data_IF_809745058229
#
_entry.id   IF_809745058229
#
_cell.length_a   1.000
_cell.length_b   1.000
_cell.length_c   1.000
_cell.angle_alpha   90.00
_cell.angle_beta   90.00
_cell.angle_gamma   90.00
#
_symmetry.space_group_name_H-M   'P 1'
#
loop_
_entity.id
_entity.type
_entity.pdbx_description
1 polymer ?
#
# COMPACT_ATOMS: atom_id res chain seq x y z
N UNK A 1 15.59 17.77 -5.27
CA UNK A 1 15.72 18.77 -6.10
C UNK A 1 14.72 18.90 -7.46
N UNK A 2 13.33 19.25 -8.19
CA UNK A 2 13.10 18.60 -9.66
C UNK A 2 12.56 20.55 -9.53
N UNK A 3 13.14 20.52 -11.15
CA UNK A 3 12.95 21.68 -11.83
C UNK A 3 12.13 21.13 -12.76
N UNK A 4 11.08 21.86 -13.04
CA UNK A 4 9.97 21.78 -14.33
C UNK A 4 9.33 20.64 -14.07
N UNK A 5 8.76 20.16 -12.78
CA UNK A 5 7.83 19.55 -12.80
C UNK A 5 6.79 19.37 -13.06
N UNK A 6 6.31 18.65 -14.55
CA UNK A 6 5.17 18.26 -14.89
C UNK A 6 4.30 16.90 -14.63
N UNK A 7 3.19 17.65 -14.13
CA UNK A 7 1.95 16.64 -13.61
C UNK A 7 0.78 16.47 -14.10
N UNK A 8 0.74 15.61 -14.90
CA UNK A 8 -1.12 15.07 -15.47
C UNK A 8 -2.27 15.38 -14.52
N UNK A 9 -3.30 15.83 -14.83
CA UNK A 9 -4.26 16.19 -13.89
C UNK A 9 -5.20 16.03 -14.66
N UNK A 10 -6.38 15.59 -14.01
CA UNK A 10 -7.82 14.95 -15.12
C UNK A 10 -8.44 16.02 -14.76
N UNK A 11 -9.81 16.01 -15.40
CA UNK A 11 -10.61 17.05 -15.79
C UNK A 11 -12.26 16.23 -14.99
N UNK A 12 -12.65 16.67 -13.97
CA UNK A 12 -13.38 16.12 -13.66
C UNK A 12 -14.43 15.65 -14.53
N UNK A 13 -14.96 13.94 -14.49
CA UNK A 13 -15.90 13.75 -15.61
C UNK A 13 -15.24 13.76 -17.02
N UNK A 14 -14.46 13.96 -17.12
CA UNK A 14 -14.02 13.75 -18.71
C UNK A 14 -12.30 12.80 -18.34
N UNK A 15 -12.27 11.47 -18.82
CA UNK A 15 -10.85 10.49 -19.15
C UNK A 15 -9.90 11.52 -19.75
N UNK A 16 -9.76 12.51 -19.92
CA UNK A 16 -8.91 13.57 -20.47
C UNK A 16 -7.46 13.81 -19.28
N UNK A 17 -6.26 13.65 -19.36
CA UNK A 17 -5.44 14.24 -18.40
C UNK A 17 -4.81 15.17 -18.99
N UNK A 18 -4.42 16.66 -18.39
CA UNK A 18 -3.55 17.92 -18.85
C UNK A 18 -2.30 17.82 -17.69
N UNK A 19 -1.51 18.12 -19.25
CA UNK A 19 0.10 18.52 -18.25
C UNK A 19 -0.07 19.83 -17.63
N UNK A 20 0.03 19.50 -16.92
CA UNK A 20 0.75 20.71 -15.64
C UNK A 20 1.35 20.94 -15.27
N UNK A 21 2.68 22.12 -15.58
CA UNK A 21 3.67 22.32 -15.00
C UNK A 21 3.75 23.33 -13.65
N UNK A 22 4.42 22.70 -12.41
CA UNK A 22 4.56 23.24 -10.88
C UNK A 22 5.35 23.58 -11.14
N UNK A 23 6.31 24.34 -12.04
CA UNK A 23 7.78 24.90 -11.70
C UNK A 23 8.55 24.28 -10.85
N UNK A 24 9.56 25.09 -10.06
CA UNK A 24 10.79 24.24 -9.29
C UNK A 24 9.88 23.62 -8.07
N UNK A 25 10.17 22.16 -7.56
CA UNK A 25 9.60 21.60 -6.44
C UNK A 25 10.42 20.54 -6.14
N UNK A 26 10.98 20.41 -4.79
CA UNK A 26 11.66 19.64 -3.77
C UNK A 26 11.45 18.93 -2.88
N UNK A 27 11.46 17.54 -2.98
CA UNK A 27 11.48 16.61 -1.53
C UNK A 27 12.78 16.13 -1.11
N UNK A 28 12.89 16.14 0.18
CA UNK A 28 13.87 16.00 1.52
C UNK A 28 13.04 14.49 2.34
N UNK A 29 13.31 14.04 2.67
CA UNK A 29 12.73 12.87 3.70
C UNK A 29 14.11 12.13 4.23
N UNK A 30 13.28 10.80 5.31
CA UNK A 30 14.34 9.77 5.45
C UNK A 30 13.40 8.59 5.76
N UNK A 31 14.22 7.21 5.27
CA UNK A 31 13.76 5.94 5.24
C UNK A 31 14.51 5.20 6.18
N UNK A 32 13.35 4.70 7.31
CA UNK A 32 13.85 3.70 7.61
C UNK A 32 13.55 2.19 8.14
N UNK A 33 14.08 1.34 8.18
CA UNK A 33 13.99 -0.04 8.31
C UNK A 33 14.50 -0.67 9.42
N UNK A 34 13.69 -1.60 10.36
CA UNK A 34 14.32 -2.09 11.66
C UNK A 34 13.63 -3.69 10.96
N UNK A 35 14.33 -5.04 11.12
CA UNK A 35 14.39 -5.83 11.33
C UNK A 35 14.71 -7.23 12.33
N UNK A 36 14.22 -7.74 12.71
CA UNK A 36 14.25 -8.73 14.26
C UNK A 36 14.16 -9.84 13.36
N UNK A 37 14.85 -11.25 13.19
CA UNK A 37 14.60 -12.48 13.17
C UNK A 37 15.27 -13.61 14.52
N UNK A 38 14.34 -14.27 14.92
CA UNK A 38 14.53 -15.24 15.84
C UNK A 38 15.82 -16.17 15.37
N UNK A 39 16.55 -17.13 16.33
CA UNK A 39 17.29 -17.67 15.42
C UNK A 39 17.08 -19.10 14.93
N UNK A 40 15.76 -19.61 15.45
CA UNK A 40 14.82 -20.53 14.37
C UNK A 40 13.76 -20.16 13.10
N UNK A 41 14.22 -18.71 13.10
CA UNK A 41 13.35 -18.56 11.82
C UNK A 41 11.79 -18.70 12.60
N UNK A 42 11.67 -18.78 13.92
CA UNK A 42 10.00 -19.18 13.79
C UNK A 42 9.28 -17.39 13.99
N UNK A 43 10.16 -16.94 14.30
CA UNK A 43 9.78 -15.84 14.38
C UNK A 43 10.50 -14.16 13.53
N UNK A 44 9.70 -13.83 12.59
CA UNK A 44 10.20 -12.80 11.77
C UNK A 44 9.12 -11.54 12.38
N UNK A 45 10.21 -10.04 12.52
CA UNK A 45 9.33 -8.93 12.66
C UNK A 45 10.18 -8.04 11.75
N UNK A 46 9.24 -7.23 10.68
CA UNK A 46 10.15 -6.16 10.02
C UNK A 46 9.47 -4.67 10.27
N UNK A 47 9.68 -3.77 10.18
CA UNK A 47 9.17 -2.49 10.39
C UNK A 47 9.74 -1.31 9.31
N UNK A 48 9.30 -0.73 8.55
CA UNK A 48 9.48 0.45 7.55
C UNK A 48 8.88 1.36 8.59
N UNK A 49 9.25 2.63 8.10
CA UNK A 49 8.99 4.17 8.22
C UNK A 49 9.63 4.94 7.52
N UNK A 50 9.17 5.49 6.85
CA UNK A 50 9.31 6.42 5.96
C UNK A 50 8.57 7.73 6.32
N UNK A 51 8.98 9.02 6.16
CA UNK A 51 8.89 10.51 6.00
C UNK A 51 9.42 11.56 4.83
N UNK A 52 8.57 12.36 4.24
CA UNK A 52 8.76 12.96 3.21
C UNK A 52 7.96 14.48 3.42
N UNK A 53 9.37 15.98 3.33
CA UNK A 53 9.15 17.34 3.04
C UNK A 53 8.92 17.48 1.98
N UNK A 54 7.30 17.59 1.56
CA UNK A 54 7.34 18.34 -0.06
C UNK A 54 7.29 20.07 0.05
N UNK A 55 8.11 20.70 -1.01
CA UNK A 55 7.70 21.99 -0.86
C UNK A 55 6.46 22.64 -1.37
N UNK A 56 6.37 21.95 -2.04
CA UNK A 56 4.57 22.00 -2.69
C UNK A 56 4.28 20.40 -2.90
N UNK A 57 2.98 20.39 -2.08
CA UNK A 57 2.29 19.24 -2.01
C UNK A 57 1.58 18.86 -3.50
N UNK A 58 1.04 19.53 -3.97
CA UNK A 58 0.49 19.76 -5.19
C UNK A 58 1.76 19.28 -6.24
N UNK A 59 3.17 19.49 -6.14
CA UNK A 59 3.61 19.04 -7.07
C UNK A 59 3.88 17.53 -6.63
N UNK A 60 3.59 16.46 -6.18
CA UNK A 60 3.68 15.65 -4.95
C UNK A 60 2.32 14.99 -5.24
N UNK A 61 1.44 15.11 -5.65
CA UNK A 61 0.07 14.65 -5.72
C UNK A 61 -0.08 13.06 -5.32
N UNK A 62 -1.31 12.79 -4.45
CA UNK A 62 -1.40 11.32 -3.93
C UNK A 62 -0.26 10.79 -3.36
N UNK A 63 1.03 11.54 -3.23
CA UNK A 63 1.83 11.02 -2.35
C UNK A 63 1.85 11.36 -0.69
N UNK A 64 1.89 10.11 0.42
CA UNK A 64 1.59 10.21 1.63
C UNK A 64 2.63 10.75 1.97
N UNK A 65 3.38 11.94 3.37
CA UNK A 65 4.11 12.06 3.73
C UNK A 65 4.84 11.37 4.53
N UNK A 66 3.97 10.99 5.30
CA UNK A 66 4.22 9.43 6.33
C UNK A 66 3.68 8.25 6.28
N UNK A 67 4.47 7.12 6.01
CA UNK A 67 4.26 5.78 5.80
C UNK A 67 4.70 4.74 6.56
N UNK A 68 3.73 4.08 7.47
CA UNK A 68 4.48 2.93 8.08
C UNK A 68 3.69 1.45 7.57
N UNK A 69 4.98 0.60 7.57
CA UNK A 69 4.93 -0.74 7.40
C UNK A 69 5.60 -1.58 8.53
N UNK A 70 4.68 -2.46 8.70
CA UNK A 70 4.82 -3.04 9.83
C UNK A 70 4.19 -4.91 9.40
N UNK A 71 5.44 -5.81 9.67
CA UNK A 71 4.92 -7.10 9.30
C UNK A 71 5.66 -8.09 10.43
N UNK A 72 4.80 -9.10 10.30
CA UNK A 72 5.21 -10.00 11.26
C UNK A 72 5.07 -11.34 10.28
N UNK A 73 5.85 -12.32 11.11
CA UNK A 73 5.75 -13.84 10.46
C UNK A 73 6.38 -14.69 11.17
N UNK A 74 5.01 -15.74 11.79
CA UNK A 74 5.29 -16.56 12.61
C UNK A 74 5.16 -18.02 11.95
N UNK A 75 6.49 -18.61 11.71
CA UNK A 75 6.90 -19.64 10.78
C UNK A 75 6.75 -20.75 11.90
N UNK A 76 6.28 -22.12 12.02
CA UNK A 76 5.86 -24.06 12.35
C UNK A 76 6.06 -24.13 11.03
N UNK A 77 7.12 -25.28 11.17
CA UNK A 77 7.10 -27.01 10.11
C UNK A 77 6.43 -26.64 9.02
N UNK A 78 4.58 -26.61 9.85
CA UNK A 78 3.43 -27.26 8.77
C UNK A 78 3.17 -25.74 8.56
N UNK A 79 3.16 -24.51 9.27
CA UNK A 79 2.30 -23.71 9.86
C UNK A 79 2.97 -22.24 9.53
N UNK A 80 2.53 -21.14 8.46
CA UNK A 80 3.52 -19.94 8.23
C UNK A 80 1.71 -18.72 8.51
N UNK A 81 2.17 -17.93 9.34
CA UNK A 81 0.78 -17.12 9.68
C UNK A 81 1.91 -15.51 9.18
N UNK A 82 1.34 -14.95 8.31
CA UNK A 82 1.74 -12.69 8.22
C UNK A 82 0.99 -12.62 8.47
N UNK A 83 0.91 -11.45 8.98
CA UNK A 83 0.01 -10.19 9.50
C UNK A 83 1.29 -9.20 8.68
N UNK A 84 0.26 -8.01 8.41
CA UNK A 84 0.64 -6.61 7.18
C UNK A 84 -0.21 -6.00 8.03
N UNK A 85 0.30 -4.74 8.55
CA UNK A 85 -0.05 -3.59 9.28
C UNK A 85 0.84 -2.26 8.29
N UNK A 86 -0.32 -1.38 7.37
CA UNK A 86 0.21 -0.54 6.69
C UNK A 86 -0.67 1.07 7.16
N UNK A 87 -0.15 1.92 7.64
CA UNK A 87 -0.58 2.98 7.61
C UNK A 87 0.04 4.32 6.66
N UNK A 88 -0.55 5.07 5.99
CA UNK A 88 -0.23 6.13 5.40
C UNK A 88 -1.11 7.24 5.70
N UNK A 89 -0.26 8.69 5.71
CA UNK A 89 -1.09 9.38 6.07
C UNK A 89 -2.12 10.12 5.02
N UNK A 90 -2.50 11.54 5.14
CA UNK A 90 -3.31 11.55 4.29
C UNK A 90 -3.03 12.28 2.80
N UNK A 91 -3.18 12.29 1.95
CA UNK A 91 -2.97 12.91 0.35
C UNK A 91 -3.74 13.90 -0.15
N UNK A 92 -3.05 14.15 -0.97
CA UNK A 92 -3.08 15.77 -1.31
C UNK A 92 -3.50 15.62 -3.57
N UNK A 93 -4.80 16.06 -3.73
CA UNK A 93 -4.59 15.89 -5.63
C UNK A 93 -5.32 16.92 -5.67
N UNK A 94 -5.40 17.21 -6.84
CA UNK A 94 -5.89 18.65 -7.93
C UNK A 94 -6.83 17.79 -8.76
N UNK A 95 -8.11 18.28 -9.01
CA UNK A 95 -8.80 18.31 -9.89
C UNK A 95 -9.21 19.40 -10.57
N UNK A 96 -9.94 19.53 -11.58
CA UNK A 96 -10.70 20.62 -12.73
C UNK A 96 -11.68 20.54 -12.62
N UNK A 97 -12.81 21.12 -12.21
CA UNK A 97 -14.25 20.80 -12.44
C UNK A 97 -14.44 21.11 -14.27
N UNK A 98 -15.53 21.25 -14.24
CA UNK A 98 -16.31 21.20 -15.48
C UNK A 98 -16.24 22.78 -16.04
N UNK A 99 -16.30 23.90 -15.21
CA UNK A 99 -16.03 25.64 -15.52
C UNK A 99 -14.28 25.51 -15.91
N UNK A 100 -13.33 24.78 -15.53
CA UNK A 100 -11.79 24.80 -15.80
C UNK A 100 -11.55 25.77 -14.85
N UNK A 101 -12.15 25.66 -13.26
CA UNK A 101 -11.19 25.72 -11.76
C UNK A 101 -11.00 24.77 -11.16
N UNK A 102 -9.82 24.95 -11.13
CA UNK A 102 -8.88 23.82 -9.77
C UNK A 102 -9.55 23.83 -8.58
N UNK A 103 -9.31 22.57 -8.48
CA UNK A 103 -10.11 22.41 -6.85
C UNK A 103 -9.33 21.35 -6.17
N UNK A 104 -9.02 21.87 -5.10
CA UNK A 104 -7.93 21.02 -4.03
C UNK A 104 -8.89 20.20 -3.32
N UNK A 105 -8.37 18.62 -3.59
CA UNK A 105 -9.17 17.40 -2.60
C UNK A 105 -7.77 16.96 -1.80
N UNK A 106 -8.78 15.75 -1.06
CA UNK A 106 -7.88 15.22 -0.42
C UNK A 106 -8.22 13.95 0.30
N UNK A 107 -7.48 13.37 0.05
CA UNK A 107 -7.45 11.62 0.60
C UNK A 107 -7.28 10.95 1.91
N UNK A 108 -8.04 10.91 2.82
CA UNK A 108 -7.93 10.38 4.33
C UNK A 108 -6.67 10.03 4.63
N UNK A 109 -6.24 9.92 5.52
CA UNK A 109 -5.28 8.90 5.81
C UNK A 109 -5.68 7.50 6.18
N UNK A 110 -5.38 6.51 5.64
CA UNK A 110 -5.51 4.99 5.80
C UNK A 110 -4.46 4.12 7.27
N UNK A 111 -5.38 3.09 7.23
CA UNK A 111 -4.76 2.54 7.90
C UNK A 111 -5.36 0.98 7.94
N UNK A 112 -4.16 -0.06 7.14
CA UNK A 112 -4.95 -1.27 6.62
C UNK A 112 -4.14 -2.93 7.32
N UNK A 113 -5.10 -3.67 7.87
CA UNK A 113 -4.52 -4.85 7.81
C UNK A 113 -5.11 -5.79 6.73
N UNK A 114 -3.75 -6.88 6.43
CA UNK A 114 -3.69 -7.81 5.87
C UNK A 114 -3.23 -9.36 6.66
N UNK A 115 -3.85 -10.32 6.56
CA UNK A 115 -3.16 -11.71 7.10
C UNK A 115 -3.35 -12.64 6.18
N UNK A 116 -2.00 -13.72 5.96
CA UNK A 116 -1.93 -14.46 4.94
C UNK A 116 -1.39 -15.86 6.06
N UNK A 117 -2.30 -16.98 5.76
CA UNK A 117 -2.17 -18.30 6.30
C UNK A 117 -1.82 -19.10 5.56
N UNK A 118 -1.01 -19.89 5.99
CA UNK A 118 -0.50 -20.93 5.03
C UNK A 118 -0.44 -22.34 5.75
N UNK A 119 -0.85 -23.18 5.43
CA UNK A 119 -0.60 -24.67 6.51
C UNK A 119 0.03 -25.71 4.83
N UNK A 120 1.32 -26.23 5.30
CA UNK A 120 2.03 -27.22 4.06
C UNK A 120 1.71 -28.53 4.98
N UNK A 121 1.14 -29.51 4.05
CA UNK A 121 0.57 -30.72 4.48
C UNK A 121 1.52 -31.67 3.48
N UNK A 122 1.79 -32.53 4.59
CA UNK A 122 2.71 -33.78 4.10
C UNK A 122 2.09 -35.14 4.24
N UNK A 123 1.79 -36.16 3.35
CA UNK A 123 1.46 -37.62 3.70
C UNK A 123 1.53 -38.73 2.45
N UNK A 124 2.96 -39.19 2.93
CA UNK A 124 3.27 -40.30 2.57
C UNK A 124 4.31 -39.81 1.08
N UNK A 125 3.39 -40.17 0.08
CA UNK A 125 4.24 -39.02 -1.21
C UNK A 125 2.96 -38.21 -1.96
N UNK A 126 3.02 -37.66 -1.27
CA UNK A 126 1.61 -36.40 -1.24
C UNK A 126 2.52 -35.42 -0.60
N UNK A 127 2.50 -33.92 -1.09
CA UNK A 127 2.59 -32.51 -0.46
C UNK A 127 1.45 -31.61 -1.07
N UNK A 128 0.89 -31.20 0.14
CA UNK A 128 -0.30 -30.33 0.01
C UNK A 128 -0.12 -29.25 0.61
N UNK A 129 -0.76 -28.39 -0.20
CA UNK A 129 -0.53 -26.76 0.62
C UNK A 129 -2.02 -26.25 0.54
N UNK A 130 -2.32 -25.63 1.58
CA UNK A 130 -3.29 -24.42 1.54
C UNK A 130 -3.25 -23.21 2.13
N UNK A 131 -3.78 -22.41 1.71
CA UNK A 131 -3.41 -20.96 2.17
C UNK A 131 -4.74 -20.05 1.81
N UNK A 132 -5.16 -19.14 2.97
CA UNK A 132 -6.09 -18.54 2.98
C UNK A 132 -5.61 -16.61 3.26
N UNK A 133 -5.46 -15.68 2.20
CA UNK A 133 -5.28 -14.64 2.57
C UNK A 133 -6.82 -13.77 1.98
N UNK A 134 -6.19 -12.78 3.83
CA UNK A 134 -7.29 -11.64 3.38
C UNK A 134 -6.53 -10.43 3.49
N UNK A 135 -6.94 -9.38 2.56
CA UNK A 135 -6.46 -7.82 2.59
C UNK A 135 -7.49 -7.22 2.87
N UNK A 136 -6.78 -5.85 3.56
CA UNK A 136 -7.73 -5.02 4.20
C UNK A 136 -9.20 -5.64 4.81
N UNK A 137 -8.39 -6.25 5.84
CA UNK A 137 -9.14 -6.59 6.52
C UNK A 137 -10.87 -5.71 7.78
N UNK A 138 -9.97 -4.64 7.70
CA UNK A 138 -10.84 -3.69 8.50
C UNK A 138 -11.72 -2.68 7.82
N UNK A 139 -11.61 -3.37 6.41
CA UNK A 139 -12.63 -2.48 5.62
C UNK A 139 -12.81 -1.27 4.95
N UNK A 140 -11.00 -0.65 5.41
CA UNK A 140 -11.40 1.17 4.99
C UNK A 140 -11.48 0.90 3.73
N UNK A 141 -12.32 2.06 3.46
CA UNK A 141 -12.33 2.10 2.14
C UNK A 141 -12.29 3.67 1.15
N UNK A 142 -11.79 4.18 0.37
CA UNK A 142 -11.43 5.32 -0.38
C UNK A 142 -11.68 5.48 -1.35
N UNK A 143 -12.75 6.40 -1.85
CA UNK A 143 -12.52 6.77 -3.33
C UNK A 143 -11.86 7.73 -4.26
N UNK A 144 -11.42 7.72 -5.55
CA UNK A 144 -10.90 8.75 -6.38
C UNK A 144 -11.60 8.51 -7.76
N UNK A 145 -12.16 9.71 -7.70
CA UNK A 145 -12.84 9.72 -9.22
C UNK A 145 -14.00 8.53 -9.36
N UNK A 146 -14.45 8.11 -8.27
CA UNK A 146 -15.62 6.49 -8.73
C UNK A 146 -14.77 5.57 -8.54
N UNK A 147 -13.54 5.62 -8.20
CA UNK A 147 -13.01 3.81 -8.52
C UNK A 147 -12.63 4.13 -6.67
N UNK A 148 -12.84 2.91 -6.37
CA UNK A 148 -12.60 2.33 -4.76
C UNK A 148 -11.04 1.76 -4.74
N UNK A 149 -10.07 2.35 -4.06
CA UNK A 149 -8.86 2.67 -3.79
C UNK A 149 -8.71 0.84 -2.79
N UNK A 150 -9.66 0.85 -2.17
CA UNK A 150 -8.93 -0.13 -1.06
C UNK A 150 -10.34 -1.09 -1.44
N UNK A 151 -10.16 -2.33 -1.53
CA UNK A 151 -11.23 -3.65 -1.55
C UNK A 151 -10.85 -4.48 -0.57
N UNK A 152 -11.68 -5.01 -0.06
CA UNK A 152 -11.71 -6.09 1.03
C UNK A 152 -11.95 -7.28 0.16
N UNK A 153 -10.66 -8.09 0.44
CA UNK A 153 -10.61 -9.18 -0.69
C UNK A 153 -9.93 -10.22 -0.25
N UNK A 154 -10.91 -11.52 -0.20
CA UNK A 154 -10.38 -12.84 0.29
C UNK A 154 -10.12 -13.94 -0.87
N UNK A 155 -8.65 -14.68 -0.26
CA UNK A 155 -8.02 -15.63 -1.36
C UNK A 155 -8.49 -17.11 -0.84
N UNK A 156 -8.44 -17.87 -1.35
CA UNK A 156 -8.07 -19.46 -0.81
C UNK A 156 -7.24 -20.28 -1.60
N UNK A 157 -6.33 -20.36 -1.71
CA UNK A 157 -5.50 -21.27 -2.60
C UNK A 157 -5.46 -22.91 -1.98
N UNK A 158 -5.56 -23.95 -3.09
CA UNK A 158 -4.81 -24.94 -2.68
C UNK A 158 -3.81 -25.59 -3.87
N UNK A 159 -2.76 -26.39 -3.24
CA UNK A 159 -1.88 -26.75 -4.36
C UNK A 159 -1.19 -28.64 -3.77
N UNK A 160 -1.82 -28.90 -4.49
CA UNK A 160 -1.49 -31.14 -4.50
C UNK A 160 -0.07 -31.68 -5.42
N UNK A 161 0.82 -31.39 -4.47
CA UNK A 161 1.91 -32.32 -5.62
C UNK A 161 1.63 -34.06 -5.30
N UNK A 162 2.37 -34.86 -6.37
CA UNK A 162 2.76 -35.83 -5.84
C UNK A 162 4.17 -36.25 -6.23
N UNK A 163 4.60 -37.48 -5.93
CA UNK A 163 6.14 -37.79 -6.64
C UNK A 163 6.11 -39.33 -7.51
#
# INVERSE_FOLDING_TARGET
HYSNKIKQVQLTGVPIQFPINFGEASLSGFDSNLSFSSKAELFNFSSSYAYYLFSDPMAFQLQPDKMVRNKITFKIRWFQLNLIHRSESDRQFTSINSTGTFLHNRLDAINTYDANLSLKLKFRDYKGAISFSGKNLNNISQELNGISLYDQRYNLNFGLSWK
#
